data_IF_356931417786
#
_entry.id   IF_356931417786
#
_cell.length_a   1.000
_cell.length_b   1.000
_cell.length_c   1.000
_cell.angle_alpha   90.00
_cell.angle_beta   90.00
_cell.angle_gamma   90.00
#
_symmetry.space_group_name_H-M   'P 1'
#
loop_
_entity.id
_entity.type
_entity.pdbx_description
1 polymer ?
#
# COMPACT_ATOMS: atom_id res chain seq x y z
N UNK A 1 21.65 39.67 -14.47
CA UNK A 1 21.57 39.45 -16.28
C UNK A 1 21.57 37.52 -15.82
N UNK A 2 22.19 36.55 -15.27
CA UNK A 2 22.43 35.45 -14.46
C UNK A 2 20.92 35.15 -13.67
N UNK A 3 20.45 35.52 -12.87
CA UNK A 3 19.25 34.92 -12.67
C UNK A 3 18.11 35.08 -13.15
N UNK A 4 17.92 35.55 -13.99
CA UNK A 4 16.51 35.89 -14.75
C UNK A 4 16.44 34.44 -15.85
N UNK A 5 17.41 33.94 -16.22
CA UNK A 5 17.88 32.58 -16.84
C UNK A 5 17.42 31.61 -15.80
N UNK A 6 17.98 31.51 -14.47
CA UNK A 6 17.87 30.47 -13.67
C UNK A 6 16.11 30.21 -13.19
N UNK A 7 15.89 31.44 -13.13
CA UNK A 7 13.99 31.45 -13.10
C UNK A 7 13.38 31.39 -14.20
N UNK A 8 13.49 31.36 -15.05
CA UNK A 8 13.12 31.16 -16.69
C UNK A 8 12.91 29.38 -17.09
N UNK A 9 13.91 29.07 -16.20
CA UNK A 9 14.72 27.36 -16.66
C UNK A 9 13.87 26.23 -15.36
N UNK A 10 13.78 27.28 -14.14
CA UNK A 10 12.55 26.74 -12.73
C UNK A 10 11.26 26.65 -13.32
N UNK A 11 10.93 27.60 -14.03
CA UNK A 11 9.14 28.08 -14.61
C UNK A 11 8.94 26.93 -15.51
N UNK A 12 9.76 26.63 -16.73
CA UNK A 12 9.38 25.77 -17.59
C UNK A 12 9.55 24.43 -17.03
N UNK A 13 10.36 23.89 -16.15
CA UNK A 13 10.34 22.62 -15.39
C UNK A 13 8.72 22.70 -14.95
N UNK A 14 8.78 23.16 -13.85
CA UNK A 14 6.98 23.25 -13.49
C UNK A 14 6.22 23.20 -14.19
N UNK A 15 6.26 23.96 -15.44
CA UNK A 15 5.12 23.84 -16.36
C UNK A 15 5.06 22.21 -16.75
N UNK A 16 5.91 21.80 -17.35
CA UNK A 16 6.64 20.47 -17.81
C UNK A 16 6.13 19.64 -16.90
N UNK A 17 6.45 19.63 -15.22
CA UNK A 17 6.12 18.60 -14.34
C UNK A 17 4.71 18.78 -14.02
N UNK A 18 4.17 20.17 -14.15
CA UNK A 18 2.95 20.19 -13.70
C UNK A 18 2.01 19.15 -15.16
N UNK A 19 2.22 19.41 -16.14
CA UNK A 19 1.64 18.68 -17.26
C UNK A 19 1.64 17.26 -16.97
N UNK A 20 2.95 16.65 -16.62
CA UNK A 20 3.32 15.26 -16.29
C UNK A 20 2.02 15.29 -14.94
N UNK A 21 1.88 15.53 -13.74
CA UNK A 21 0.97 15.07 -12.62
C UNK A 21 0.06 15.28 -13.10
N UNK A 22 -0.84 16.26 -13.92
CA UNK A 22 -2.14 15.94 -14.58
C UNK A 22 -2.38 14.77 -15.34
N UNK A 23 -1.22 14.42 -16.04
CA UNK A 23 -1.46 13.65 -17.37
C UNK A 23 -1.33 11.99 -15.90
N UNK A 24 -0.70 12.17 -15.36
CA UNK A 24 -0.95 10.83 -14.20
C UNK A 24 -1.30 10.72 -13.08
N UNK A 25 -2.32 11.71 -12.77
CA UNK A 25 -2.60 12.21 -11.64
C UNK A 25 -3.74 11.25 -10.83
N UNK A 26 -4.29 9.94 -11.57
CA UNK A 26 -4.64 8.60 -11.06
C UNK A 26 -3.03 8.12 -10.69
N UNK A 27 -2.16 7.94 -10.21
CA UNK A 27 -0.89 7.15 -9.92
C UNK A 27 -0.94 7.70 -8.43
N UNK A 28 -1.02 9.29 -8.53
CA UNK A 28 -0.80 9.70 -7.38
C UNK A 28 -2.17 10.30 -6.49
N UNK A 29 -2.84 9.35 -6.43
CA UNK A 29 -4.49 9.30 -5.55
C UNK A 29 -3.96 8.75 -4.27
N UNK A 30 -4.27 8.86 -3.06
CA UNK A 30 -4.39 8.17 -1.94
C UNK A 30 -5.35 7.37 -2.13
N UNK A 31 -5.50 6.40 -2.75
CA UNK A 31 -6.52 5.44 -2.35
C UNK A 31 -5.62 4.11 -2.80
N UNK A 32 -6.34 3.28 -1.33
CA UNK A 32 -5.90 1.85 -0.57
C UNK A 32 -7.03 1.03 -2.00
N UNK A 33 -6.78 0.44 -3.19
CA UNK A 33 -7.46 -0.32 -4.20
C UNK A 33 -6.12 -1.26 -4.34
N UNK A 34 -7.21 -2.39 -4.57
CA UNK A 34 -6.90 -3.63 -5.03
C UNK A 34 -5.92 -3.46 -6.40
N UNK A 35 -4.67 -3.88 -7.06
CA UNK A 35 -3.97 -4.00 -8.53
C UNK A 35 -5.03 -4.51 -9.24
N UNK A 36 -4.57 -4.24 -11.12
CA UNK A 36 -5.39 -4.72 -11.54
C UNK A 36 -5.12 -6.07 -11.67
N UNK A 37 -6.23 -7.24 -11.91
CA UNK A 37 -6.09 -8.46 -12.49
C UNK A 37 -4.64 -8.87 -13.48
N UNK A 38 -4.17 -9.81 -12.84
CA UNK A 38 -2.63 -10.30 -13.78
C UNK A 38 -2.88 -11.54 -13.63
N UNK A 39 -2.84 -11.91 -14.93
CA UNK A 39 -2.35 -13.48 -15.76
C UNK A 39 -1.68 -14.32 -14.78
N UNK A 40 -0.83 -13.45 -13.95
CA UNK A 40 -0.04 -15.06 -13.05
C UNK A 40 -0.53 -14.63 -12.02
N UNK A 41 -0.91 -16.01 -11.05
CA UNK A 41 -1.55 -15.86 -10.03
C UNK A 41 -0.08 -16.17 -9.03
N UNK A 42 0.18 -15.73 -7.74
CA UNK A 42 1.49 -15.82 -6.79
C UNK A 42 1.39 -16.71 -5.89
N UNK A 43 2.40 -18.03 -6.09
CA UNK A 43 2.32 -19.11 -5.19
C UNK A 43 2.97 -19.12 -4.01
N UNK A 44 3.00 -19.20 -2.79
CA UNK A 44 3.90 -19.90 -1.85
C UNK A 44 3.77 -20.93 -1.53
N UNK A 45 5.15 -21.90 -2.04
CA UNK A 45 5.18 -23.60 -1.79
C UNK A 45 6.07 -23.72 -0.57
N UNK A 46 5.72 -24.59 0.10
CA UNK A 46 6.24 -24.71 1.67
C UNK A 46 7.13 -25.74 1.36
N UNK A 47 8.49 -26.25 2.34
CA UNK A 47 9.00 -26.79 2.22
C UNK A 47 8.41 -28.28 3.15
N UNK A 48 8.85 -29.59 2.05
CA UNK A 48 8.20 -30.94 2.66
C UNK A 48 8.88 -30.27 4.57
N UNK A 49 7.81 -31.38 5.10
CA UNK A 49 7.76 -31.38 6.67
C UNK A 49 7.43 -30.05 7.04
N UNK A 50 7.50 -29.01 6.64
CA UNK A 50 6.86 -27.82 7.54
C UNK A 50 5.37 -27.29 7.34
N UNK A 51 4.98 -27.52 8.42
CA UNK A 51 3.66 -27.74 9.32
C UNK A 51 2.94 -26.24 9.44
N UNK A 52 1.92 -25.95 9.78
CA UNK A 52 1.09 -25.07 10.08
C UNK A 52 1.70 -24.37 11.29
N UNK A 53 2.08 -22.73 11.23
CA UNK A 53 2.41 -22.04 12.29
C UNK A 53 1.77 -20.93 12.98
N UNK A 54 0.58 -21.27 14.56
CA UNK A 54 -0.28 -20.56 14.90
C UNK A 54 0.06 -19.88 16.00
N UNK A 55 0.82 -18.36 16.15
CA UNK A 55 1.17 -17.78 17.11
C UNK A 55 -0.17 -16.80 17.83
N UNK A 56 -0.26 -17.14 18.87
CA UNK A 56 -1.25 -15.95 19.75
C UNK A 56 -0.57 -14.68 20.03
N UNK A 57 -1.66 -13.99 18.68
CA UNK A 57 -1.38 -12.27 18.82
C UNK A 57 -0.93 -11.67 20.22
N UNK A 58 -0.45 -10.93 19.80
CA UNK A 58 0.70 -9.97 20.74
C UNK A 58 -0.58 -8.90 21.74
N UNK A 59 -0.59 -8.24 22.88
CA UNK A 59 -1.35 -7.33 23.98
C UNK A 59 -0.74 -6.14 23.42
N UNK A 60 -1.47 -4.77 22.45
CA UNK A 60 -1.12 -3.60 22.16
C UNK A 60 -1.94 -2.80 23.22
N UNK A 61 -1.32 -1.84 23.30
CA UNK A 61 -2.52 -1.09 24.24
C UNK A 61 -3.58 0.12 23.19
N UNK A 62 -4.69 0.57 24.22
CA UNK A 62 -5.91 1.13 23.40
C UNK A 62 -5.65 1.57 22.61
N UNK A 63 -4.48 2.60 22.71
CA UNK A 63 -4.32 3.71 21.57
C UNK A 63 -4.13 2.98 19.86
N UNK A 64 -2.96 1.94 20.27
CA UNK A 64 -2.51 1.04 19.22
C UNK A 64 -3.56 0.51 18.31
N UNK A 65 -4.40 -0.78 19.41
CA UNK A 65 -5.25 -0.93 19.40
C UNK A 65 -6.77 -0.48 17.91
N UNK A 66 -6.61 1.00 18.29
CA UNK A 66 -7.57 1.94 17.93
C UNK A 66 -7.49 2.00 15.99
N UNK A 67 -6.31 2.10 16.09
CA UNK A 67 -5.31 2.69 14.86
C UNK A 67 -5.52 1.30 14.10
N UNK A 68 -5.33 0.52 14.80
CA UNK A 68 -5.01 -1.46 13.89
C UNK A 68 -6.52 -1.23 13.20
N UNK A 69 -7.82 -1.30 14.57
CA UNK A 69 -9.04 -1.69 14.04
C UNK A 69 -9.48 -0.38 12.53
N UNK A 70 -8.72 0.52 12.93
CA UNK A 70 -9.44 1.89 11.49
C UNK A 70 -8.63 1.22 9.91
N UNK A 71 -7.22 0.99 9.99
CA UNK A 71 -6.82 0.57 9.00
C UNK A 71 -7.42 -0.74 8.95
N UNK A 72 -7.68 -1.59 9.19
CA UNK A 72 -8.02 -2.95 9.15
C UNK A 72 -9.52 -2.66 8.83
N UNK A 73 -10.25 -1.85 8.93
CA UNK A 73 -11.08 -1.83 8.24
C UNK A 73 -11.29 -1.56 7.00
N UNK A 74 -10.41 -0.15 6.79
CA UNK A 74 -10.01 0.37 5.35
C UNK A 74 -9.47 -0.48 4.88
N UNK A 75 -8.45 -1.61 4.74
CA UNK A 75 -8.08 -2.70 3.94
C UNK A 75 -9.59 -3.89 3.52
N UNK A 76 -10.49 -4.01 4.56
CA UNK A 76 -11.27 -4.85 4.00
C UNK A 76 -12.25 -4.12 3.25
N UNK A 77 -12.73 -2.69 3.20
CA UNK A 77 -13.32 -1.88 2.81
C UNK A 77 -12.91 -2.14 1.07
N UNK A 78 -11.27 -1.69 1.02
CA UNK A 78 -10.72 -1.55 -0.05
C UNK A 78 -10.39 -3.34 -0.87
N UNK A 79 -10.86 -4.10 -0.38
CA UNK A 79 -10.87 -5.58 -0.75
C UNK A 79 -9.83 -6.29 -1.27
N UNK A 80 -8.40 -5.30 0.04
CA UNK A 80 -6.85 -6.06 -0.28
C UNK A 80 -6.97 -6.98 0.87
N UNK A 81 -7.41 -7.27 1.73
CA UNK A 81 -7.89 -8.13 3.28
C UNK A 81 -8.91 -8.82 2.83
N UNK A 82 -9.10 -9.82 3.25
CA UNK A 82 -10.52 -10.56 3.54
C UNK A 82 -10.16 -11.58 5.13
N UNK A 83 -11.48 -11.57 5.68
CA UNK A 83 -11.32 -12.84 6.94
C UNK A 83 -11.16 -14.30 5.96
N UNK A 84 -10.65 -14.79 6.77
CA UNK A 84 -9.96 -16.16 7.31
C UNK A 84 -10.30 -17.25 7.79
N UNK A 85 -10.47 -18.51 7.59
CA UNK A 85 -10.22 -19.75 8.88
C UNK A 85 -8.83 -20.23 8.52
N UNK A 86 -7.48 -19.79 8.60
CA UNK A 86 -6.37 -20.33 8.30
C UNK A 86 -5.41 -20.48 9.58
N UNK A 87 -5.05 -21.79 9.19
CA UNK A 87 -4.30 -22.84 9.86
C UNK A 87 -2.88 -22.07 10.56
N UNK A 88 -2.74 -20.97 9.25
CA UNK A 88 -1.99 -20.56 9.79
C UNK A 88 -1.54 -19.10 10.81
N UNK A 89 -1.16 -18.45 11.72
CA UNK A 89 -1.17 -16.94 12.38
C UNK A 89 0.02 -16.53 12.60
N UNK A 90 0.38 -15.47 12.56
CA UNK A 90 1.28 -14.41 13.00
C UNK A 90 0.82 -13.29 13.57
N UNK A 91 1.35 -13.06 14.89
CA UNK A 91 0.63 -11.70 15.55
C UNK A 91 1.45 -10.57 14.60
N UNK A 92 0.16 -9.73 15.05
CA UNK A 92 0.19 -8.23 14.95
C UNK A 92 0.97 -7.55 16.01
#
# INVERSE_FOLDING_TARGET
MLQTYETRSMESIKLELKEILEQYAEVFQDKITLPPERPQVHQIKLLPDHGPVSVRPYKYPHHQKEEIERQVHELLQAGVIRPSASAFSSPV
#
